data_IF_282188550821
#
_entry.id   IF_282188550821
#
_cell.length_a   1.000
_cell.length_b   1.000
_cell.length_c   1.000
_cell.angle_alpha   90.00
_cell.angle_beta   90.00
_cell.angle_gamma   90.00
#
_symmetry.space_group_name_H-M   'P 1'
#
loop_
_entity.id
_entity.type
_entity.pdbx_description
1 polymer ?
#
# COMPACT_ATOMS: atom_id res chain seq x y z
N UNK A 1 -8.48 11.97 -4.50
CA UNK A 1 -8.59 10.64 -4.57
C UNK A 1 -6.95 10.50 -3.96
N UNK A 2 -7.34 8.56 -3.66
CA UNK A 2 -5.99 8.27 -3.61
C UNK A 2 -4.57 8.30 -3.90
N UNK A 3 -5.05 9.05 -5.48
CA UNK A 3 -3.59 9.02 -6.61
C UNK A 3 -3.39 10.39 -6.60
N UNK A 4 -4.25 11.30 -6.33
CA UNK A 4 -3.54 12.56 -5.73
C UNK A 4 -2.55 12.46 -4.57
N UNK A 5 -3.23 11.94 -3.71
CA UNK A 5 -2.71 11.60 -2.25
C UNK A 5 -1.41 11.23 -2.41
N UNK A 6 -1.05 10.02 -3.26
CA UNK A 6 -0.04 9.37 -3.08
C UNK A 6 1.30 10.21 -4.14
N UNK A 7 0.53 10.62 -5.32
CA UNK A 7 1.40 11.61 -6.13
C UNK A 7 2.12 12.98 -5.21
N UNK A 8 1.40 13.22 -4.19
CA UNK A 8 1.26 14.53 -3.38
C UNK A 8 2.70 13.97 -2.85
N UNK A 9 2.67 12.49 -1.97
CA UNK A 9 3.81 12.19 -1.06
C UNK A 9 4.98 11.70 -1.66
N UNK A 10 4.90 11.24 -3.25
CA UNK A 10 6.61 11.02 -4.22
C UNK A 10 7.10 12.50 -4.03
N UNK A 11 6.53 13.65 -3.73
CA UNK A 11 7.48 14.76 -3.85
C UNK A 11 7.92 15.47 -2.95
N UNK A 12 7.95 14.56 -1.25
CA UNK A 12 8.27 14.91 0.21
C UNK A 12 9.35 13.76 0.48
N UNK A 13 10.48 13.99 0.66
CA UNK A 13 11.62 13.14 0.62
C UNK A 13 11.57 12.47 2.44
N UNK A 14 10.60 12.93 3.17
CA UNK A 14 9.95 12.10 4.55
C UNK A 14 9.01 11.25 4.30
N UNK A 15 8.59 10.68 3.00
CA UNK A 15 7.60 9.21 3.08
C UNK A 15 7.86 8.13 3.19
N UNK A 16 9.08 7.74 4.09
CA UNK A 16 9.18 6.48 4.73
C UNK A 16 8.11 6.55 5.87
N UNK A 17 7.41 5.37 5.90
CA UNK A 17 6.22 4.80 6.92
C UNK A 17 7.61 4.57 8.16
N UNK A 18 6.76 4.77 9.57
CA UNK A 18 7.67 4.76 10.66
C UNK A 18 7.20 3.25 11.08
N UNK A 19 8.65 2.62 11.84
CA UNK A 19 8.74 1.28 11.41
C UNK A 19 7.19 0.20 12.36
N UNK A 20 6.59 1.46 13.43
CA UNK A 20 5.19 1.22 14.05
C UNK A 20 3.84 1.79 13.36
N UNK A 21 4.21 2.36 12.39
CA UNK A 21 3.06 3.14 12.39
C UNK A 21 1.60 2.40 12.22
N UNK A 22 1.79 1.30 12.21
CA UNK A 22 0.42 0.06 12.21
C UNK A 22 -0.07 0.42 13.40
N UNK A 23 0.75 -0.03 14.24
CA UNK A 23 0.41 0.03 15.66
C UNK A 23 -0.38 1.91 16.17
N UNK A 24 0.71 2.70 15.75
CA UNK A 24 0.27 3.80 16.36
C UNK A 24 -0.86 4.39 15.69
N UNK A 25 -1.09 4.34 14.60
CA UNK A 25 -2.28 4.91 13.48
C UNK A 25 -3.42 4.25 13.54
N UNK A 26 -3.57 2.68 13.09
CA UNK A 26 -4.11 1.86 12.66
C UNK A 26 -5.13 1.50 14.13
N UNK A 27 -6.59 1.68 14.06
CA UNK A 27 -7.61 1.20 15.12
C UNK A 27 -8.35 -0.34 14.26
N UNK A 28 -8.09 -0.03 13.18
CA UNK A 28 -8.94 -1.71 12.39
C UNK A 28 -7.54 -2.79 11.68
N UNK A 29 -6.62 -2.06 11.56
CA UNK A 29 -5.95 -3.07 10.76
C UNK A 29 -4.34 -3.49 11.71
N UNK A 30 -4.06 -4.66 11.62
CA UNK A 30 -2.76 -5.41 12.23
C UNK A 30 -1.62 -5.40 11.64
N UNK A 31 -0.55 -5.63 12.39
CA UNK A 31 0.88 -5.78 10.73
C UNK A 31 0.27 -7.06 10.12
N UNK A 32 -0.49 -8.15 11.05
CA UNK A 32 -0.38 -9.55 10.39
C UNK A 32 -1.60 -9.36 9.09
N UNK A 33 -2.78 -8.53 9.22
CA UNK A 33 -3.43 -8.34 8.46
C UNK A 33 -2.89 -7.30 6.69
N UNK A 34 -1.78 -6.83 7.09
CA UNK A 34 -1.18 -5.88 5.99
C UNK A 34 -0.25 -7.19 5.42
N UNK A 35 0.61 -8.16 6.09
CA UNK A 35 1.40 -9.43 5.66
C UNK A 35 0.39 -10.07 4.55
N UNK A 36 -0.29 -9.99 5.46
CA UNK A 36 -1.72 -11.40 3.88
C UNK A 36 -2.67 -10.49 3.04
N UNK A 37 -2.51 -9.20 3.36
CA UNK A 37 -2.60 -8.30 2.08
C UNK A 37 -1.39 -8.62 0.90
N UNK A 38 -0.37 -8.60 1.10
CA UNK A 38 0.91 -8.57 0.87
C UNK A 38 1.11 -9.74 0.32
N UNK A 39 0.99 -10.77 0.60
CA UNK A 39 0.75 -12.64 0.12
C UNK A 39 0.22 -12.43 -1.05
N UNK A 40 -1.21 -11.71 -0.89
CA UNK A 40 -2.12 -12.30 -1.65
C UNK A 40 -1.86 -11.18 -2.79
N UNK A 41 -1.48 -9.98 -2.46
CA UNK A 41 -0.34 -9.08 -4.03
C UNK A 41 0.47 -10.06 -4.47
N UNK A 42 1.43 -10.74 -4.25
CA UNK A 42 2.23 -11.32 -4.49
C UNK A 42 1.47 -12.58 -5.42
N UNK A 43 0.65 -13.24 -5.37
CA UNK A 43 -0.38 -14.16 -5.85
C UNK A 43 -0.77 -13.40 -7.43
N UNK A 44 -1.36 -11.99 -6.77
CA UNK A 44 -1.87 -11.65 -7.99
C UNK A 44 -1.01 -10.87 -9.25
N UNK A 45 0.40 -10.17 -9.07
CA UNK A 45 1.31 -9.84 -9.67
C UNK A 45 2.25 -11.15 -10.48
N UNK A 46 1.90 -12.12 -9.95
CA UNK A 46 2.33 -13.63 -10.56
C UNK A 46 1.63 -13.97 -11.56
N UNK A 47 0.14 -14.08 -10.97
CA UNK A 47 -1.28 -14.15 -12.21
C UNK A 47 -0.94 -13.38 -13.51
N UNK A 48 -1.01 -12.08 -13.13
CA UNK A 48 -1.23 -11.11 -14.41
C UNK A 48 0.23 -10.31 -14.98
N UNK A 49 1.51 -11.48 -14.42
CA UNK A 49 3.00 -11.18 -14.67
C UNK A 49 3.19 -9.69 -14.48
N UNK A 50 3.29 -9.14 -13.60
CA UNK A 50 3.44 -7.54 -13.09
C UNK A 50 5.23 -8.25 -12.81
N UNK A 51 5.83 -7.00 -13.09
CA UNK A 51 7.15 -6.56 -12.77
C UNK A 51 7.03 -6.44 -11.13
N UNK A 52 8.46 -6.96 -10.49
CA UNK A 52 8.48 -6.98 -8.87
C UNK A 52 8.42 -5.52 -8.55
N UNK A 53 8.74 -4.67 -9.71
CA UNK A 53 9.14 -3.21 -9.23
C UNK A 53 7.52 -2.49 -9.51
N UNK A 54 6.77 -2.56 -10.07
CA UNK A 54 5.31 -2.74 -9.39
C UNK A 54 4.65 -3.14 -8.53
N UNK A 55 4.81 -4.31 -7.89
CA UNK A 55 5.11 -4.90 -6.46
C UNK A 55 5.47 -4.41 -5.70
N UNK A 56 6.97 -3.70 -5.52
CA UNK A 56 7.67 -2.76 -4.63
C UNK A 56 6.93 -1.36 -4.14
N UNK A 57 6.59 -1.19 -5.44
CA UNK A 57 5.88 0.17 -5.36
C UNK A 57 4.19 0.36 -5.19
N UNK A 58 3.68 -0.91 -5.52
CA UNK A 58 2.71 -0.77 -4.55
C UNK A 58 2.52 -1.17 -3.00
N UNK A 59 3.44 -1.58 -2.44
CA UNK A 59 3.52 -1.51 -1.21
C UNK A 59 3.81 -0.89 -0.49
N UNK A 60 4.77 0.31 -1.03
CA UNK A 60 5.20 1.34 -0.61
C UNK A 60 3.91 2.35 -0.38
N UNK A 61 3.18 2.47 -1.34
CA UNK A 61 1.94 2.86 -1.65
C UNK A 61 0.84 2.70 -0.87
N UNK A 62 0.95 1.22 -0.11
CA UNK A 62 0.42 0.59 0.88
C UNK A 62 0.61 1.18 2.35
N UNK A 63 2.17 0.97 2.46
CA UNK A 63 2.61 1.37 3.94
C UNK A 63 2.52 2.86 3.85
N UNK A 64 2.98 3.70 2.95
CA UNK A 64 2.92 5.59 2.83
C UNK A 64 1.05 5.87 3.61
N UNK A 65 -0.02 4.66 2.51
CA UNK A 65 -1.09 5.19 2.98
C UNK A 65 -1.95 4.54 4.48
N UNK A 66 -1.32 4.05 4.61
CA UNK A 66 -1.63 3.71 6.12
C UNK A 66 -0.67 4.28 7.14
N UNK A 67 0.31 4.86 6.64
CA UNK A 67 1.06 5.48 7.82
C UNK A 67 0.35 6.69 8.15
N UNK A 68 -0.86 7.43 7.61
CA UNK A 68 -1.23 9.07 7.56
C UNK A 68 -2.50 8.69 7.79
N UNK A 69 -3.57 7.77 7.05
CA UNK A 69 -4.96 7.42 7.06
C UNK A 69 -5.30 6.42 7.82
N UNK A 70 -6.50 6.12 8.97
CA UNK A 70 -7.18 5.13 9.22
C UNK A 70 -7.72 4.47 8.13
N UNK A 71 -7.29 2.99 8.22
CA UNK A 71 -8.16 2.11 7.21
C UNK A 71 -9.12 1.17 7.89
N UNK A 72 -10.58 0.86 7.74
CA UNK A 72 -11.21 0.25 8.13
C UNK A 72 -11.44 -1.41 7.71
N UNK A 73 -11.13 -2.33 8.15
CA UNK A 73 -10.71 -3.38 7.74
C UNK A 73 -11.22 -4.03 6.40
N UNK A 74 -12.54 -4.03 6.24
CA UNK A 74 -13.11 -4.14 4.68
C UNK A 74 -12.22 -3.55 3.43
N UNK A 75 -12.02 -2.33 3.89
CA UNK A 75 -11.57 -1.62 3.07
C UNK A 75 -9.99 -1.75 2.54
N UNK A 76 -9.30 -2.70 3.34
CA UNK A 76 -8.01 -2.68 3.13
C UNK A 76 -7.64 -3.82 2.14
N UNK A 77 -8.40 -4.90 1.42
CA UNK A 77 -7.91 -5.06 0.00
C UNK A 77 -8.41 -4.16 -1.00
N UNK A 78 -9.07 -3.24 -0.75
CA UNK A 78 -9.48 -2.05 -1.46
C UNK A 78 -8.47 -1.03 -2.42
N UNK A 79 -8.03 -1.14 -0.85
CA UNK A 79 -6.18 -0.19 -1.09
C UNK A 79 -5.28 -0.33 -1.57
N UNK A 80 -5.41 -2.08 -1.02
CA UNK A 80 -4.22 -3.20 -2.18
C UNK A 80 -4.05 -2.71 -3.78
N UNK A 81 -5.76 -3.66 -3.76
CA UNK A 81 -5.59 -3.35 -5.47
C UNK A 81 -5.33 -1.80 -6.07
N UNK A 82 -5.87 -0.96 -5.88
CA UNK A 82 -5.99 0.72 -5.95
C UNK A 82 -4.36 0.78 -6.36
N UNK A 83 -3.62 0.38 -4.80
CA UNK A 83 -2.09 0.51 -4.86
C UNK A 83 -1.26 -0.34 -6.05
N UNK A 84 -2.05 -1.16 -6.43
CA UNK A 84 -1.29 -2.42 -7.63
C UNK A 84 -1.52 -1.41 -8.65
N UNK A 85 -2.94 -0.89 -8.97
CA UNK A 85 -3.67 -0.33 -10.19
C UNK A 85 -2.68 0.93 -10.38
N UNK A 86 -2.38 1.36 -9.46
CA UNK A 86 -1.60 3.08 -9.78
C UNK A 86 0.10 2.73 -9.87
N UNK A 87 0.48 1.73 -9.09
CA UNK A 87 1.60 1.56 -9.56
C UNK A 87 2.15 0.89 -11.24
N UNK A 88 1.37 -0.15 -11.56
CA UNK A 88 1.23 -0.44 -12.79
C UNK A 88 1.22 -0.01 -13.98
N UNK A 89 0.70 1.79 -14.00
CA UNK A 89 0.86 3.14 -14.30
C UNK A 89 2.43 4.07 -14.45
N UNK A 90 2.75 3.45 -13.95
CA UNK A 90 3.89 4.60 -13.12
C UNK A 90 5.28 3.45 -13.70
N UNK A 91 4.95 2.13 -14.26
CA UNK A 91 6.18 1.36 -15.06
C UNK A 91 5.67 1.80 -16.46
#
# INVERSE_FOLDING_TARGET
>A
GIFEYLRQMEGKAKSRPLIDYIEKIQKDVTPNMRGVLVDWLVEVAEEYKLLSDTLCLAVSYIDRFLSVKTVQRPKLQLVGVTAMLIASKYE
#
